data_IF_897478769965
#
_entry.id   IF_897478769965
#
_cell.length_a   1.000
_cell.length_b   1.000
_cell.length_c   1.000
_cell.angle_alpha   90.00
_cell.angle_beta   90.00
_cell.angle_gamma   90.00
#
_symmetry.space_group_name_H-M   'P 1'
#
loop_
_entity.id
_entity.type
_entity.pdbx_description
1 polymer ?
#
# COMPACT_ATOMS: atom_id res chain seq x y z
N UNK A 1 3.71 10.18 -35.84
CA UNK A 1 5.05 10.33 -34.99
C UNK A 1 5.11 11.98 -34.03
N UNK A 2 4.14 11.98 -33.28
CA UNK A 2 3.77 13.58 -33.15
C UNK A 2 3.40 13.14 -31.44
N UNK A 3 2.58 12.21 -31.29
CA UNK A 3 2.18 12.10 -29.72
C UNK A 3 3.19 11.13 -28.73
N UNK A 4 3.93 10.94 -28.92
CA UNK A 4 5.28 9.76 -27.92
C UNK A 4 6.20 10.80 -27.27
N UNK A 5 6.50 11.98 -27.72
CA UNK A 5 7.63 12.80 -27.09
C UNK A 5 6.82 13.30 -26.17
N UNK A 6 5.67 13.71 -25.95
CA UNK A 6 4.77 14.30 -24.69
C UNK A 6 4.61 13.29 -23.79
N UNK A 7 4.91 11.94 -23.62
CA UNK A 7 4.82 11.13 -22.22
C UNK A 7 5.91 11.33 -21.56
N UNK A 8 6.87 11.59 -21.99
CA UNK A 8 8.41 11.35 -21.69
C UNK A 8 8.65 12.92 -20.85
N UNK A 9 8.26 13.51 -21.38
CA UNK A 9 7.98 15.13 -20.68
C UNK A 9 7.35 15.42 -19.14
N UNK A 10 6.43 14.39 -19.32
CA UNK A 10 5.49 14.21 -18.43
C UNK A 10 5.57 13.64 -17.27
N UNK A 11 6.57 12.75 -17.10
CA UNK A 11 7.47 11.92 -16.39
C UNK A 11 8.86 13.00 -15.44
N UNK A 12 9.58 13.64 -16.53
CA UNK A 12 10.71 14.20 -16.23
C UNK A 12 10.44 15.08 -15.25
N UNK A 13 9.26 15.98 -15.54
CA UNK A 13 8.41 16.80 -14.72
C UNK A 13 8.02 16.76 -13.11
N UNK A 14 7.41 15.78 -13.16
CA UNK A 14 7.39 14.92 -11.47
C UNK A 14 8.54 14.84 -10.62
N UNK A 15 9.78 14.15 -11.37
CA UNK A 15 11.10 14.24 -11.11
C UNK A 15 11.04 15.36 -10.17
N UNK A 16 11.48 15.96 -11.11
CA UNK A 16 12.23 17.97 -10.65
C UNK A 16 11.45 18.02 -9.08
N UNK A 17 10.34 17.48 -8.95
CA UNK A 17 9.27 18.72 -8.45
C UNK A 17 9.93 17.87 -7.05
N UNK A 18 10.54 17.08 -6.72
CA UNK A 18 11.49 16.67 -5.81
C UNK A 18 12.87 16.74 -4.96
N UNK A 19 13.23 17.32 -6.14
CA UNK A 19 14.65 18.17 -5.78
C UNK A 19 15.12 18.91 -5.06
N UNK A 20 13.91 19.55 -4.51
CA UNK A 20 14.10 20.79 -3.91
C UNK A 20 14.67 20.74 -2.24
N UNK A 21 14.41 19.46 -1.46
CA UNK A 21 14.66 19.51 -0.39
C UNK A 21 16.26 18.59 0.07
N UNK A 22 17.20 17.77 -0.92
CA UNK A 22 17.79 16.96 0.08
C UNK A 22 18.95 17.88 -1.18
N UNK A 23 19.80 18.50 -0.84
CA UNK A 23 20.95 18.76 -0.73
C UNK A 23 22.07 18.14 0.48
N UNK A 24 22.42 16.66 -0.06
CA UNK A 24 23.93 16.13 0.32
C UNK A 24 24.76 15.86 -0.63
N UNK A 25 25.61 16.50 -0.59
CA UNK A 25 26.84 16.75 -1.20
C UNK A 25 27.30 15.13 -2.40
N UNK A 26 26.80 13.82 -1.98
CA UNK A 26 27.63 12.86 -2.17
C UNK A 26 27.46 11.64 -2.89
N UNK A 27 26.03 11.75 -3.36
CA UNK A 27 25.40 11.07 -4.56
C UNK A 27 25.04 11.92 -5.58
N UNK A 28 25.69 11.63 -6.64
CA UNK A 28 24.60 12.29 -8.19
C UNK A 28 24.20 11.40 -8.53
N UNK A 29 22.88 10.88 -7.67
CA UNK A 29 21.65 9.77 -8.06
C UNK A 29 20.55 10.35 -7.90
N UNK A 30 19.10 9.99 -8.53
CA UNK A 30 18.15 10.49 -8.25
C UNK A 30 17.35 10.19 -7.43
N UNK A 31 16.78 10.31 -6.77
CA UNK A 31 15.78 10.26 -5.42
C UNK A 31 14.59 9.11 -5.64
N UNK A 32 14.31 8.31 -5.93
CA UNK A 32 12.49 7.77 -5.71
C UNK A 32 12.46 7.51 -4.43
N UNK A 33 10.95 7.96 -4.11
CA UNK A 33 10.32 7.37 -3.01
C UNK A 33 8.83 7.04 -3.37
N UNK A 34 8.38 5.79 -3.22
CA UNK A 34 7.24 4.84 -3.25
C UNK A 34 6.47 4.03 -2.30
N UNK A 35 5.19 3.07 -2.39
CA UNK A 35 5.17 1.90 -2.02
C UNK A 35 5.47 0.93 -2.71
N UNK A 36 5.88 -0.42 -2.56
CA UNK A 36 6.32 -1.24 -3.26
C UNK A 36 5.88 -2.73 -2.82
N UNK A 37 5.58 -3.68 -3.58
CA UNK A 37 5.27 -4.93 -3.04
C UNK A 37 6.60 -5.61 -3.13
N UNK A 38 6.54 -6.72 -2.19
CA UNK A 38 8.11 -7.11 -1.91
C UNK A 38 8.30 -8.46 -2.58
N UNK A 39 8.93 -8.66 -3.77
CA UNK A 39 8.67 -10.41 -3.98
C UNK A 39 10.14 -11.03 -3.93
N UNK A 40 10.64 -12.07 -4.05
CA UNK A 40 12.07 -12.87 -3.99
C UNK A 40 12.40 -13.21 -2.76
N UNK A 41 13.57 -13.57 -2.16
CA UNK A 41 14.40 -14.14 -1.29
C UNK A 41 15.97 -13.47 -1.15
N UNK A 42 16.66 -13.90 0.03
CA UNK A 42 17.93 -13.43 -0.19
C UNK A 42 18.67 -12.22 -0.98
N UNK A 43 19.33 -12.49 -1.98
CA UNK A 43 19.93 -11.29 -2.87
C UNK A 43 19.03 -11.41 -3.78
N UNK A 44 18.32 -11.95 -4.36
CA UNK A 44 16.89 -12.19 -5.41
C UNK A 44 15.62 -10.70 -5.25
N UNK A 45 15.63 -10.01 -4.42
CA UNK A 45 14.41 -9.43 -4.17
C UNK A 45 14.25 -8.41 -5.64
N UNK A 46 12.84 -8.38 -5.49
CA UNK A 46 11.82 -7.47 -7.04
C UNK A 46 11.02 -7.15 -6.03
N UNK A 47 10.92 -5.40 -6.63
CA UNK A 47 10.33 -4.79 -5.73
C UNK A 47 9.14 -3.96 -7.09
N UNK A 48 7.57 -4.05 -6.91
CA UNK A 48 6.80 -3.48 -8.07
C UNK A 48 5.96 -2.26 -7.34
N UNK A 49 6.29 -1.53 -7.79
CA UNK A 49 6.04 -0.12 -7.60
C UNK A 49 4.53 0.01 -7.92
N UNK A 50 3.78 0.76 -6.78
CA UNK A 50 2.13 0.63 -7.12
C UNK A 50 1.54 1.90 -8.25
N UNK A 51 2.26 2.42 -8.36
CA UNK A 51 1.39 4.04 -8.75
C UNK A 51 1.85 3.97 -10.51
N UNK A 52 3.58 3.42 -11.12
CA UNK A 52 3.87 3.57 -12.13
C UNK A 52 4.24 2.03 -12.78
N UNK A 53 3.66 1.28 -12.23
CA UNK A 53 4.48 0.04 -12.85
C UNK A 53 5.59 -0.54 -13.05
N UNK A 54 6.22 0.55 -12.06
CA UNK A 54 8.22 0.45 -12.05
C UNK A 54 8.47 -1.07 -11.46
N UNK A 55 9.32 -1.67 -11.99
CA UNK A 55 9.98 -2.65 -11.38
C UNK A 55 11.67 -2.51 -10.95
N UNK A 56 11.96 -2.81 -9.77
CA UNK A 56 12.79 -2.07 -9.24
C UNK A 56 13.06 -3.34 -8.70
N UNK A 57 15.06 -4.10 -8.80
CA UNK A 57 15.87 -4.70 -8.83
C UNK A 57 16.89 -3.97 -7.91
N UNK A 58 16.61 -4.22 -6.60
CA UNK A 58 17.86 -2.89 -5.38
C UNK A 58 19.29 -3.75 -5.28
N UNK A 59 20.31 -3.47 -4.91
CA UNK A 59 21.55 -4.23 -4.59
C UNK A 59 21.64 -4.74 -3.84
N UNK A 60 22.10 -5.91 -3.67
CA UNK A 60 21.97 -6.80 -2.21
C UNK A 60 22.32 -6.20 -0.66
N UNK A 61 23.31 -5.44 -1.36
CA UNK A 61 24.23 -4.47 -0.22
C UNK A 61 23.06 -3.70 0.24
N UNK A 62 22.28 -2.93 -0.33
CA UNK A 62 21.46 -2.14 0.28
C UNK A 62 20.40 -2.29 0.64
N UNK A 63 20.15 -3.84 0.38
CA UNK A 63 18.66 -4.33 0.81
C UNK A 63 19.63 -4.65 2.27
N UNK A 64 20.59 -5.86 2.77
CA UNK A 64 21.49 -5.86 3.85
C UNK A 64 21.45 -4.49 4.63
N UNK A 65 21.91 -3.79 4.64
CA UNK A 65 21.86 -2.45 5.09
C UNK A 65 20.51 -2.04 6.06
N UNK A 66 19.73 -2.05 5.24
CA UNK A 66 17.93 -1.43 5.62
C UNK A 66 17.25 -2.41 6.69
N UNK A 67 18.07 -3.57 6.24
CA UNK A 67 17.56 -4.89 6.70
C UNK A 67 18.21 -4.98 7.76
N UNK A 68 19.36 -4.32 8.57
CA UNK A 68 20.22 -5.37 9.22
C UNK A 68 20.71 -6.57 8.82
N UNK A 69 20.83 -7.20 7.54
CA UNK A 69 21.27 -8.01 6.92
C UNK A 69 20.05 -8.98 7.22
N UNK A 70 19.28 -9.24 7.84
CA UNK A 70 18.43 -10.18 7.92
C UNK A 70 17.38 -10.16 6.37
N UNK A 71 17.26 -8.97 5.40
CA UNK A 71 16.30 -9.17 4.73
C UNK A 71 14.94 -8.61 4.54
N UNK A 72 14.05 -8.55 3.36
CA UNK A 72 12.67 -8.62 4.12
C UNK A 72 12.05 -9.69 4.76
N UNK A 73 12.22 -10.36 4.92
CA UNK A 73 11.22 -11.65 5.46
C UNK A 73 10.23 -12.18 4.85
N UNK A 74 9.62 -12.17 5.99
CA UNK A 74 7.47 -12.47 5.54
C UNK A 74 7.20 -10.88 4.73
N UNK A 75 8.24 -9.70 4.77
CA UNK A 75 7.31 -8.45 5.05
C UNK A 75 7.38 -8.66 3.13
N UNK A 76 5.54 -8.43 2.18
CA UNK A 76 5.73 -8.25 1.44
C UNK A 76 5.19 -6.63 1.15
N UNK A 77 4.93 -5.69 1.74
CA UNK A 77 4.98 -4.89 1.53
C UNK A 77 5.78 -4.16 2.17
N UNK A 78 6.23 -2.75 1.45
CA UNK A 78 7.25 -1.58 1.88
C UNK A 78 6.48 0.06 1.29
N UNK A 79 6.84 0.63 2.34
CA UNK A 79 7.26 2.11 1.94
C UNK A 79 8.42 2.57 1.68
N UNK A 80 9.46 2.44 0.54
CA UNK A 80 10.62 2.69 0.26
C UNK A 80 11.31 3.97 -0.14
N UNK A 81 12.51 3.99 0.40
CA UNK A 81 13.33 5.33 -0.41
C UNK A 81 14.22 4.85 -1.01
N UNK A 82 15.12 5.22 -2.18
CA UNK A 82 15.67 4.85 -3.09
C UNK A 82 16.74 5.88 -3.87
N UNK A 83 18.39 5.56 -4.14
CA UNK A 83 18.73 6.52 -5.02
C UNK A 83 19.10 5.59 -6.23
N UNK A 84 18.82 6.07 -7.91
CA UNK A 84 18.92 5.38 -8.39
C UNK A 84 20.18 6.07 -9.53
N UNK A 85 20.22 6.23 -10.28
CA UNK A 85 21.16 6.56 -11.76
C UNK A 85 20.38 6.55 -12.84
N UNK A 86 19.52 7.48 -13.92
CA UNK A 86 18.69 7.59 -15.02
C UNK A 86 19.23 6.32 -16.12
N UNK A 87 20.57 6.14 -16.42
CA UNK A 87 21.01 4.91 -17.18
C UNK A 87 20.68 3.95 -16.60
N UNK A 88 20.63 3.50 -15.44
CA UNK A 88 20.04 2.39 -15.36
C UNK A 88 18.61 2.36 -15.50
N UNK A 89 17.89 2.79 -15.91
CA UNK A 89 16.42 2.92 -16.19
C UNK A 89 16.25 2.03 -17.72
N UNK A 90 15.23 1.04 -17.62
CA UNK A 90 15.19 0.72 -19.01
C UNK A 90 13.55 0.03 -18.81
N UNK A 91 13.01 0.07 -20.46
CA UNK A 91 12.26 -0.32 -20.83
C UNK A 91 12.03 -2.10 -21.12
N UNK A 92 11.45 -3.11 -20.66
CA UNK A 92 11.48 -3.91 -20.58
C UNK A 92 9.69 -4.48 -20.62
N UNK A 93 9.47 -5.60 -21.67
CA UNK A 93 7.71 -5.92 -21.60
C UNK A 93 7.02 -4.75 -21.51
N UNK A 94 7.35 -3.51 -21.92
CA UNK A 94 6.45 -2.02 -21.68
C UNK A 94 6.03 -2.27 -20.13
N UNK A 95 7.31 -2.27 -19.84
CA UNK A 95 7.31 -1.59 -18.43
C UNK A 95 8.50 -0.93 -17.72
N UNK A 96 8.72 -0.01 -16.97
CA UNK A 96 10.06 0.35 -16.88
C UNK A 96 10.57 -0.12 -15.45
N UNK A 97 12.03 -0.80 -15.60
CA UNK A 97 12.90 -1.70 -15.07
C UNK A 97 13.95 -0.75 -14.78
N UNK A 98 14.02 -0.78 -13.56
CA UNK A 98 15.16 -0.42 -12.58
C UNK A 98 16.19 -1.09 -12.40
N UNK A 99 17.40 -1.53 -12.47
CA UNK A 99 18.49 -2.12 -11.91
C UNK A 99 19.35 -1.40 -10.74
N UNK A 100 20.17 -1.98 -9.92
CA UNK A 100 20.82 -1.31 -9.13
C UNK A 100 20.49 -0.44 -8.23
N UNK A 101 19.16 -0.23 -7.50
CA UNK A 101 19.08 0.91 -7.20
C UNK A 101 19.30 0.69 -5.42
N UNK A 102 19.61 1.71 -5.41
CA UNK A 102 20.21 1.41 -3.31
C UNK A 102 19.54 1.84 -2.65
N UNK A 103 18.96 1.20 -2.17
CA UNK A 103 17.52 1.66 -0.75
C UNK A 103 18.45 2.45 0.16
N UNK A 104 17.85 3.04 0.51
CA UNK A 104 18.49 4.73 1.58
C UNK A 104 17.80 4.39 2.74
N UNK A 105 16.21 3.49 2.99
CA UNK A 105 15.67 4.02 4.07
C UNK A 105 14.01 2.94 3.80
N UNK A 106 13.51 3.17 4.63
CA UNK A 106 11.95 3.01 4.84
C UNK A 106 10.91 2.19 5.72
N UNK A 107 10.04 1.65 5.48
CA UNK A 107 9.04 1.07 6.62
C UNK A 107 8.28 -0.01 5.71
N UNK A 108 8.18 -1.09 6.93
CA UNK A 108 7.17 -2.03 6.50
C UNK A 108 5.40 -1.70 6.59
N UNK A 109 4.62 -2.03 5.62
CA UNK A 109 3.45 -1.56 5.58
C UNK A 109 2.67 -3.10 6.10
N UNK A 110 1.79 -2.77 7.10
CA UNK A 110 1.26 -3.73 8.03
C UNK A 110 0.57 -4.47 6.95
N UNK A 111 0.45 -5.57 6.83
CA UNK A 111 -0.29 -6.30 5.77
C UNK A 111 -1.18 -7.60 6.68
N UNK A 112 -2.63 -7.42 6.44
CA UNK A 112 -3.52 -8.26 6.87
C UNK A 112 -4.73 -8.59 5.55
N UNK A 113 -5.66 -9.70 6.17
CA UNK A 113 -6.79 -10.27 4.88
C UNK A 113 -7.44 -9.45 5.65
N UNK A 114 -8.09 -8.74 4.23
CA UNK A 114 -9.54 -8.93 4.21
C UNK A 114 -10.63 -9.99 4.87
N UNK A 115 -11.49 -9.14 5.13
CA UNK A 115 -12.37 -9.88 6.25
C UNK A 115 -13.98 -10.45 5.19
N UNK A 116 -14.69 -11.46 5.60
CA UNK A 116 -16.17 -11.44 5.65
C UNK A 116 -16.54 -11.63 6.73
N UNK A 117 -17.79 -10.75 6.63
CA UNK A 117 -18.56 -10.38 7.77
C UNK A 117 -18.90 -11.81 8.70
N UNK A 118 -18.84 -13.33 8.45
CA UNK A 118 -18.50 -13.87 9.33
C UNK A 118 -17.27 -13.98 9.86
N UNK A 119 -16.16 -13.69 9.44
CA UNK A 119 -14.60 -13.84 10.08
C UNK A 119 -14.90 -12.31 11.16
N UNK A 120 -15.65 -11.78 10.43
CA UNK A 120 -15.52 -10.29 11.20
C UNK A 120 -16.16 -10.62 12.35
N UNK A 121 -17.31 -11.25 12.50
CA UNK A 121 -18.39 -11.38 13.51
C UNK A 121 -17.90 -12.63 14.35
N UNK A 122 -16.30 -13.68 14.10
CA UNK A 122 -15.87 -14.73 14.58
C UNK A 122 -14.98 -14.03 15.54
N UNK A 123 -14.11 -13.37 15.10
CA UNK A 123 -13.01 -12.65 15.47
C UNK A 123 -13.38 -11.30 16.17
N UNK A 124 -14.79 -11.05 16.60
CA UNK A 124 -15.12 -9.82 17.00
C UNK A 124 -14.92 -8.39 16.59
N UNK A 125 -14.21 -8.41 15.86
CA UNK A 125 -13.88 -6.85 15.32
C UNK A 125 -14.79 -5.90 14.97
N UNK A 126 -16.01 -6.66 14.58
CA UNK A 126 -17.33 -5.49 14.48
C UNK A 126 -17.48 -4.98 15.92
N UNK A 127 -17.99 -5.47 16.48
CA UNK A 127 -17.86 -4.92 18.23
C UNK A 127 -17.21 -4.18 19.18
N UNK A 128 -15.58 -4.39 18.76
CA UNK A 128 -14.62 -3.72 19.69
C UNK A 128 -14.00 -2.36 18.31
N UNK A 129 -14.43 -2.15 17.23
CA UNK A 129 -14.02 -1.41 16.33
C UNK A 129 -15.37 -0.13 16.21
N UNK A 130 -16.66 -0.38 16.44
CA UNK A 130 -17.08 0.88 16.20
C UNK A 130 -17.30 1.78 17.29
N UNK A 131 -16.36 1.92 18.40
CA UNK A 131 -16.11 2.24 19.25
C UNK A 131 -15.36 4.02 18.48
N UNK A 132 -14.79 4.08 17.84
CA UNK A 132 -14.14 5.04 17.63
C UNK A 132 -14.18 4.85 16.03
N UNK A 133 -14.82 6.25 15.57
CA UNK A 133 -14.81 6.27 14.07
C UNK A 133 -13.33 7.09 13.36
N UNK A 134 -12.93 6.37 11.88
CA UNK A 134 -12.22 7.01 11.19
C UNK A 134 -12.85 8.61 10.94
N UNK A 135 -11.38 8.95 11.58
CA UNK A 135 -11.36 10.61 10.91
C UNK A 135 -11.40 10.98 9.52
N UNK A 136 -10.80 10.45 8.85
CA UNK A 136 -11.02 10.45 7.72
C UNK A 136 -10.49 9.02 6.56
N UNK A 137 -11.20 8.86 5.18
CA UNK A 137 -10.52 8.20 4.50
C UNK A 137 -9.64 9.15 3.60
N UNK A 138 -7.83 8.79 3.63
CA UNK A 138 -7.46 10.11 2.58
C UNK A 138 -7.50 9.11 1.12
N UNK A 139 -7.25 7.88 1.28
CA UNK A 139 -6.59 7.65 0.21
C UNK A 139 -7.14 5.63 0.14
N UNK A 140 -7.72 4.91 -1.04
CA UNK A 140 -7.92 3.87 -1.08
C UNK A 140 -7.31 3.39 -2.64
N UNK A 141 -6.43 2.20 -2.98
CA UNK A 141 -5.75 2.37 -4.28
C UNK A 141 -5.74 0.64 -4.17
N UNK A 142 -5.65 -0.23 -5.53
CA UNK A 142 -5.53 -1.40 -5.68
C UNK A 142 -4.41 -1.57 -6.33
N UNK A 143 -3.21 -2.52 -5.98
CA UNK A 143 -2.05 -2.74 -6.48
C UNK A 143 -1.68 -3.87 -6.42
N UNK A 144 -1.29 -4.68 -7.23
CA UNK A 144 -0.20 -5.84 -7.15
C UNK A 144 -0.50 -6.64 -6.04
N UNK A 145 -1.43 -7.08 -6.40
CA UNK A 145 -2.87 -8.11 -5.46
C UNK A 145 -3.07 -7.79 -4.14
N UNK A 146 -2.93 -6.38 -4.19
CA UNK A 146 -3.06 -6.05 -2.56
C UNK A 146 -4.27 -4.86 -2.57
N UNK A 147 -5.17 -4.45 -1.97
CA UNK A 147 -6.12 -3.49 -2.10
C UNK A 147 -5.08 -2.20 -0.67
N UNK A 148 -4.96 -1.31 -0.72
CA UNK A 148 -4.15 -0.21 0.08
C UNK A 148 -4.77 0.59 0.62
N UNK A 149 -5.45 1.55 1.58
CA UNK A 149 -5.63 1.97 2.58
C UNK A 149 -5.05 2.94 3.07
N UNK A 150 -4.68 4.23 2.95
CA UNK A 150 -4.67 5.33 3.95
C UNK A 150 -5.60 6.16 5.23
N UNK A 151 -5.65 6.09 5.97
CA UNK A 151 -6.80 6.12 6.97
C UNK A 151 -6.07 7.64 8.17
N UNK A 152 -6.44 8.29 8.42
CA UNK A 152 -6.28 8.86 9.93
C UNK A 152 -7.62 9.14 10.74
N UNK A 153 -6.94 8.82 11.98
CA UNK A 153 -7.31 8.47 13.07
C UNK A 153 -6.58 8.69 14.08
N UNK A 154 -7.68 8.72 15.49
CA UNK A 154 -7.34 9.19 16.98
C UNK A 154 -6.38 8.09 17.23
N UNK A 155 -5.34 8.49 17.68
CA UNK A 155 -4.41 7.79 19.27
C UNK A 155 -4.16 8.00 20.32
N UNK A 156 -4.43 6.88 21.43
CA UNK A 156 -3.54 7.15 22.92
C UNK A 156 -2.20 6.35 23.06
N UNK A 157 -1.66 7.26 23.30
CA UNK A 157 0.03 6.73 23.98
C UNK A 157 -0.61 5.95 24.96
N UNK A 158 -1.38 5.27 26.11
CA UNK A 158 -1.92 4.69 26.77
C UNK A 158 -2.60 3.52 26.53
N UNK A 159 -2.07 3.27 24.80
CA UNK A 159 -2.73 2.19 24.30
C UNK A 159 -1.69 0.54 25.34
N UNK A 160 -2.68 -0.59 25.63
CA UNK A 160 -2.19 -1.09 26.50
C UNK A 160 -1.11 -2.24 25.57
N UNK A 161 0.13 -2.29 26.29
CA UNK A 161 1.19 -2.46 25.73
C UNK A 161 1.70 -1.52 24.55
N UNK A 162 1.46 -0.98 24.01
CA UNK A 162 2.07 -0.07 23.08
C UNK A 162 1.48 -1.06 21.70
N UNK A 163 -0.15 -1.84 21.76
CA UNK A 163 -0.49 -2.11 20.35
C UNK A 163 -1.11 -0.76 19.32
N UNK A 164 -0.13 -0.87 18.60
CA UNK A 164 -0.80 0.22 17.25
C UNK A 164 -2.26 0.18 17.18
N UNK A 165 -3.39 1.12 16.78
CA UNK A 165 -4.46 1.02 16.00
C UNK A 165 -4.69 0.38 15.05
N UNK A 166 -5.63 -0.47 14.76
CA UNK A 166 -5.73 -0.91 13.38
C UNK A 166 -6.88 -0.90 12.85
N UNK A 167 -6.52 -0.26 11.38
CA UNK A 167 -8.01 -0.80 10.35
C UNK A 167 -8.08 -2.01 9.64
N UNK A 168 -9.73 -2.47 9.80
CA UNK A 168 -9.96 -3.94 9.55
C UNK A 168 -10.93 -3.14 8.11
N UNK A 169 -10.93 -4.22 7.20
CA UNK A 169 -11.89 -4.00 5.76
C UNK A 169 -12.52 -5.37 5.90
N UNK A 170 -13.88 -5.29 5.93
CA UNK A 170 -14.96 -6.33 5.82
C UNK A 170 -15.56 -6.08 4.35
N UNK A 171 -15.36 -6.90 3.33
CA UNK A 171 -16.02 -7.20 2.12
C UNK A 171 -17.57 -7.77 2.25
N UNK A 172 -18.83 -6.96 1.66
CA UNK A 172 -19.66 -7.84 1.63
C UNK A 172 -19.87 -7.92 -0.13
N UNK A 173 -20.45 -8.78 -0.51
CA UNK A 173 -20.37 -9.44 -1.65
C UNK A 173 -22.62 -9.34 -1.78
N UNK A 174 -22.91 -8.47 -2.58
CA UNK A 174 -24.21 -8.13 -2.48
C UNK A 174 -25.11 -9.46 -3.22
N UNK A 175 -25.57 -10.35 -3.15
CA UNK A 175 -25.91 -11.40 -3.40
C UNK A 175 -26.99 -11.02 -5.39
N UNK A 176 -26.40 -11.50 -6.51
CA UNK A 176 -26.75 -11.09 -7.40
C UNK A 176 -26.06 -10.22 -8.42
N UNK A 177 -25.22 -9.35 -7.63
CA UNK A 177 -24.01 -8.18 -8.15
C UNK A 177 -23.00 -8.72 -9.08
N UNK A 178 -23.32 -8.57 -10.31
CA UNK A 178 -21.78 -8.74 -10.75
C UNK A 178 -20.63 -7.46 -11.05
N UNK A 179 -19.59 -7.70 -10.71
CA UNK A 179 -18.69 -6.62 -10.77
C UNK A 179 -18.94 -5.60 -9.34
N UNK A 180 -19.30 -6.15 -8.35
CA UNK A 180 -19.70 -4.74 -7.43
C UNK A 180 -19.52 -5.45 -5.68
N UNK A 181 -19.36 -4.77 -5.20
CA UNK A 181 -19.31 -5.46 -3.86
C UNK A 181 -19.16 -3.93 -2.66
N UNK A 182 -19.36 -4.00 -1.40
CA UNK A 182 -19.39 -3.32 -0.40
C UNK A 182 -17.94 -3.50 0.69
N UNK A 183 -17.24 -2.02 0.69
CA UNK A 183 -16.24 -2.51 1.70
C UNK A 183 -17.01 -1.41 3.09
N UNK A 184 -16.68 -2.22 4.00
CA UNK A 184 -16.88 -1.34 5.29
C UNK A 184 -15.23 -1.56 6.12
N UNK A 185 -14.32 -0.09 6.54
CA UNK A 185 -13.54 -0.25 7.41
C UNK A 185 -13.84 0.16 8.58
N UNK A 186 -13.27 -0.42 9.40
CA UNK A 186 -13.55 -0.93 10.98
C UNK A 186 -12.37 -0.20 11.54
N UNK A 187 -12.36 0.99 12.58
CA UNK A 187 -11.04 1.59 13.11
C UNK A 187 -11.08 0.65 14.52
N UNK A 188 -10.28 0.17 15.04
CA UNK A 188 -9.60 -0.34 16.34
C UNK A 188 -8.56 0.41 17.42
N UNK A 189 -9.17 1.14 18.17
CA UNK A 189 -7.97 2.20 18.75
C UNK A 189 -6.76 1.27 19.52
N UNK A 190 -7.49 0.17 20.18
CA UNK A 190 -6.81 -1.11 21.15
C UNK A 190 -6.61 -0.02 22.83
N UNK A 191 -7.51 0.65 22.77
CA UNK A 191 -7.07 1.55 24.24
C UNK A 191 -8.63 1.59 25.12
N UNK A 192 -8.70 1.91 25.76
CA UNK A 192 -10.21 2.09 26.83
C UNK A 192 -11.15 3.25 26.53
N UNK A 193 -12.16 3.44 26.43
CA UNK A 193 -12.97 3.99 25.92
C UNK A 193 -12.46 5.42 26.83
N UNK A 194 -12.41 5.52 27.41
CA UNK A 194 -11.96 6.90 28.91
C UNK A 194 -10.49 6.95 28.57
N UNK A 195 -9.31 6.44 27.47
CA UNK A 195 -8.20 7.15 27.16
C UNK A 195 -8.46 8.26 26.46
N UNK A 196 -7.61 9.27 26.65
CA UNK A 196 -7.38 10.36 26.18
C UNK A 196 -7.00 10.35 25.17
N UNK A 197 -7.32 11.21 24.16
CA UNK A 197 -6.79 11.22 22.66
C UNK A 197 -5.54 11.68 22.82
N UNK A 198 -4.74 11.25 22.03
CA UNK A 198 -3.02 12.22 22.31
C UNK A 198 -3.15 12.68 21.18
N UNK A 199 -3.77 12.13 19.90
CA UNK A 199 -3.28 12.92 19.06
C UNK A 199 -3.65 12.36 17.49
N UNK A 200 -2.97 12.29 16.69
CA UNK A 200 -4.34 12.08 15.26
C UNK A 200 -2.57 11.46 14.51
N UNK A 201 -3.20 10.54 13.60
CA UNK A 201 -2.11 9.77 12.76
C UNK A 201 -2.42 9.23 11.57
N UNK A 202 -1.57 9.63 10.31
CA UNK A 202 -2.28 8.51 9.94
C UNK A 202 -1.79 7.31 9.70
N UNK A 203 -2.57 5.91 8.98
CA UNK A 203 -1.95 4.57 9.03
C UNK A 203 -2.22 4.22 8.09
N UNK A 204 -1.12 3.79 7.33
CA UNK A 204 -1.43 3.07 5.98
C UNK A 204 -1.69 1.76 6.50
N UNK A 205 -2.39 0.62 5.59
CA UNK A 205 -2.61 -0.34 5.76
C UNK A 205 -3.14 -1.45 4.13
N UNK A 206 -2.22 -2.25 3.94
CA UNK A 206 -2.43 -3.51 2.92
C UNK A 206 -3.38 -4.55 3.55
N UNK A 207 -4.29 -4.98 2.25
CA UNK A 207 -5.08 -6.03 2.49
C UNK A 207 -4.89 -6.69 1.26
N UNK A 208 -4.43 -8.11 1.31
CA UNK A 208 -4.55 -9.29 0.86
C UNK A 208 -5.80 -9.25 -0.09
N UNK A 209 -5.68 -9.14 -1.28
CA UNK A 209 -7.27 -8.67 -2.29
C UNK A 209 -7.49 -10.21 -2.42
N UNK A 210 -7.47 -11.20 -2.29
CA UNK A 210 -7.58 -12.53 -2.67
C UNK A 210 -9.52 -12.59 -3.05
N UNK A 211 -10.19 -12.18 -1.84
CA UNK A 211 -11.72 -12.13 -1.70
C UNK A 211 -12.43 -10.91 -2.26
N UNK A 212 -11.70 -10.19 -3.44
CA UNK A 212 -12.44 -9.27 -4.37
C UNK A 212 -11.94 -9.74 -5.78
N UNK A 213 -11.04 -10.87 -5.75
CA UNK A 213 -10.68 -11.65 -6.58
C UNK A 213 -12.09 -12.84 -7.09
N UNK A 214 -12.34 -12.95 -5.85
CA UNK A 214 -14.21 -13.97 -6.15
C UNK A 214 -15.56 -13.17 -6.39
N UNK A 215 -15.44 -12.06 -6.22
CA UNK A 215 -16.40 -10.96 -6.61
C UNK A 215 -16.81 -11.41 -8.30
N UNK A 216 -17.77 -12.04 -8.71
CA UNK A 216 -18.47 -12.11 -10.40
C UNK A 216 -18.35 -10.59 -10.81
N UNK A 217 -18.17 -11.24 -12.32
CA UNK A 217 -17.53 -9.84 -13.29
C UNK A 217 -15.69 -10.30 -13.85
N UNK A 218 -15.61 -9.02 -14.69
CA UNK A 218 -14.79 -9.02 -16.08
C UNK A 218 -14.03 -8.25 -15.21
N UNK A 219 -13.60 -7.48 -16.10
CA UNK A 219 -12.72 -6.06 -16.00
C UNK A 219 -12.11 -5.08 -15.04
N UNK A 220 -13.01 -5.11 -14.24
CA UNK A 220 -12.87 -4.22 -12.89
C UNK A 220 -14.10 -4.54 -11.85
N UNK A 221 -13.81 -3.98 -10.53
CA UNK A 221 -15.00 -4.33 -9.53
C UNK A 221 -15.13 -2.65 -9.19
N UNK A 222 -16.58 -2.26 -8.63
CA UNK A 222 -17.53 -1.50 -8.44
C UNK A 222 -17.26 -1.40 -6.60
N UNK A 223 -16.68 -0.95 -6.03
CA UNK A 223 -16.54 -0.86 -4.46
C UNK A 223 -17.11 0.20 -4.09
N UNK A 224 -18.29 0.20 -2.91
CA UNK A 224 -18.91 0.71 -2.21
C UNK A 224 -18.21 0.99 -1.13
N UNK A 225 -16.84 2.06 -0.65
CA UNK A 225 -16.76 2.41 0.50
C UNK A 225 -17.76 3.02 1.72
N UNK A 226 -17.60 2.35 2.86
CA UNK A 226 -18.20 3.46 4.37
C UNK A 226 -17.03 3.13 5.29
N UNK A 227 -16.53 4.17 5.88
CA UNK A 227 -15.81 4.31 7.56
C UNK A 227 -16.91 4.25 8.37
N UNK A 228 -16.81 2.87 8.56
CA UNK A 228 -17.85 2.42 9.56
C UNK A 228 -19.47 2.48 8.89
N UNK A 229 -20.49 3.28 9.29
CA UNK A 229 -21.33 3.22 8.76
C UNK A 229 -21.59 4.40 7.92
N UNK A 230 -20.54 5.28 7.77
CA UNK A 230 -20.75 6.74 7.33
C UNK A 230 -19.71 6.28 5.60
N UNK A 231 -20.75 7.09 4.51
CA UNK A 231 -20.35 6.42 3.08
C UNK A 231 -19.42 7.20 3.00
N UNK A 232 -18.48 6.67 2.59
CA UNK A 232 -17.11 7.42 2.18
C UNK A 232 -16.86 7.59 0.67
N UNK A 233 -17.44 7.06 -0.09
CA UNK A 233 -17.27 6.89 -1.51
C UNK A 233 -17.45 5.69 -2.52
N UNK A 234 -17.23 5.98 -3.79
CA UNK A 234 -17.08 4.85 -4.56
C UNK A 234 -15.59 5.02 -5.27
N UNK A 235 -14.90 3.29 -5.60
CA UNK A 235 -14.14 3.06 -6.34
C UNK A 235 -14.06 2.01 -7.21
N UNK A 236 -13.69 2.53 -8.53
CA UNK A 236 -13.94 1.40 -9.42
C UNK A 236 -12.24 1.03 -9.41
N UNK A 237 -11.88 -0.60 -9.49
CA UNK A 237 -10.37 -1.06 -9.54
C UNK A 237 -10.92 -1.93 -10.52
N UNK A 238 -9.65 -1.52 -11.56
CA UNK A 238 -9.30 -3.07 -12.39
C UNK A 238 -8.92 -4.10 -11.96
N UNK A 239 -8.86 -5.53 -12.21
CA UNK A 239 -9.18 -6.88 -11.88
C UNK A 239 -7.53 -6.97 -11.83
N UNK A 240 -7.01 -6.10 -12.97
CA UNK A 240 -5.44 -6.20 -12.99
C UNK A 240 -4.43 -6.16 -11.68
N UNK A 241 -4.91 -4.94 -11.31
CA UNK A 241 -3.88 -4.39 -10.18
C UNK A 241 -4.53 -5.41 -9.09
N UNK A 242 -5.74 -6.39 -9.08
CA UNK A 242 -5.03 -7.27 -7.53
C UNK A 242 -5.19 -8.14 -7.96
N UNK A 243 -4.45 -8.85 -9.06
CA UNK A 243 -3.11 -9.35 -9.24
C UNK A 243 -2.04 -9.97 -8.78
N UNK A 244 -1.32 -10.95 -8.01
CA UNK A 244 -0.13 -10.74 -7.20
C UNK A 244 0.63 -11.01 -8.55
N UNK A 245 1.79 -10.19 -8.48
CA UNK A 245 3.33 -10.81 -8.77
C UNK A 245 3.79 -11.98 -9.00
N UNK A 246 3.94 -12.67 -9.67
CA UNK A 246 4.96 -14.03 -9.42
C UNK A 246 5.68 -13.90 -8.63
N UNK A 247 6.08 -14.98 -7.52
CA UNK A 247 6.40 -15.28 -6.35
C UNK A 247 6.18 -14.62 -5.51
N UNK A 248 4.89 -13.83 -5.37
CA UNK A 248 3.92 -13.52 -3.90
C UNK A 248 3.83 -14.81 -2.83
#
# INVERSE_FOLDING_TARGET
MKNKILTLAGCALAIASFNACMNDDSDNGYVYYSYFTITGEGDNYVLYGDEDSLTVYPTPESVASITSGKGFGSNRRAELYMVYQPENVSMENGREVLRGAVLKGGSYIRTISLLTPAEAQAENVCVADSIFPIVRLERIWGSNGFLNTIVTGDYSANNNGGIRPTVNLVVTCDEGAENAATLRLLYNRHSAKDCYTMGRTQFMTSYDAALLQEVPGTDSISLTVYADTIYAGKLKLSRNSLVKPAGL
#
